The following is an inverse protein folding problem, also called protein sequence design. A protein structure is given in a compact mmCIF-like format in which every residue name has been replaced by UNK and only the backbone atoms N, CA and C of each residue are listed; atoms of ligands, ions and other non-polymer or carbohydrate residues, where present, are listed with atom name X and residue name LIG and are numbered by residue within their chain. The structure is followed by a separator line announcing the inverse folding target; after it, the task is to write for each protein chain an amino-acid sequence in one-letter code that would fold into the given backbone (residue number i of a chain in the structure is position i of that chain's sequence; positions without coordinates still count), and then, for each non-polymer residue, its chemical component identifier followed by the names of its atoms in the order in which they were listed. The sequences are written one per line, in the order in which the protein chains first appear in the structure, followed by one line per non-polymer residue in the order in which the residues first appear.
data_IF_227444330247
#
_entry.id   IF_227444330247
#
_cell.length_a   1.000
_cell.length_b   1.000
_cell.length_c   1.000
_cell.angle_alpha   90.00
_cell.angle_beta   90.00
_cell.angle_gamma   90.00
#
_symmetry.space_group_name_H-M   'P 1'
#
loop_
_entity.id
_entity.type
_entity.pdbx_description
1 polymer ?
#
# COMPACT_ATOMS: atom_id res chain seq x y z
N UNK A 1 -1.36 21.52 1.98
CA UNK A 1 -0.21 20.97 1.16
C UNK A 1 -0.07 20.79 -0.08
N UNK A 2 0.53 21.90 -0.78
CA UNK A 2 0.67 21.96 -2.14
C UNK A 2 1.49 20.76 -2.81
N UNK A 3 1.16 20.32 -4.39
CA UNK A 3 1.22 19.49 -5.30
C UNK A 3 3.54 19.52 -5.40
N UNK A 4 3.41 21.07 -5.25
CA UNK A 4 5.01 21.22 -5.50
C UNK A 4 5.81 20.78 -4.52
N UNK A 5 4.94 21.00 -3.03
CA UNK A 5 6.17 20.97 -2.30
C UNK A 5 6.11 19.49 -1.59
N UNK A 6 4.80 18.62 -2.05
CA UNK A 6 4.95 17.52 -1.70
C UNK A 6 6.27 17.03 -2.76
N UNK A 7 6.00 17.48 -4.27
CA UNK A 7 7.05 16.54 -5.26
C UNK A 7 8.60 17.15 -4.52
N UNK A 8 8.74 18.11 -4.48
CA UNK A 8 10.48 18.41 -4.43
C UNK A 8 10.57 17.72 -2.92
N UNK A 9 9.42 17.69 -1.86
CA UNK A 9 10.11 17.09 -0.32
C UNK A 9 10.26 14.98 -0.52
N UNK A 10 9.64 14.70 -1.64
CA UNK A 10 9.44 13.14 -1.87
C UNK A 10 10.36 12.60 -2.80
N UNK A 11 11.58 14.08 -3.79
CA UNK A 11 12.47 13.70 -4.66
C UNK A 11 13.67 13.01 -3.86
N UNK A 12 13.97 11.54 -4.10
CA UNK A 12 15.03 10.78 -3.83
C UNK A 12 16.57 11.07 -4.56
N UNK A 13 17.02 12.30 -4.38
CA UNK A 13 18.32 13.08 -4.18
C UNK A 13 19.79 11.86 -4.62
N UNK A 14 19.54 11.24 -4.43
CA UNK A 14 20.43 10.01 -4.49
C UNK A 14 20.35 9.10 -5.89
N UNK A 15 18.79 8.14 -5.34
CA UNK A 15 18.83 7.66 -7.15
C UNK A 15 18.18 9.08 -8.14
N UNK A 16 18.02 9.92 -7.59
CA UNK A 16 17.43 10.99 -8.55
C UNK A 16 15.83 10.36 -9.35
N UNK A 17 15.20 10.01 -8.62
CA UNK A 17 14.08 9.42 -8.51
C UNK A 17 12.37 9.96 -7.61
N UNK A 18 11.57 9.27 -8.04
CA UNK A 18 10.61 9.73 -7.23
C UNK A 18 10.13 8.09 -6.97
N UNK A 19 9.32 7.66 -6.00
CA UNK A 19 8.83 6.55 -5.66
C UNK A 19 9.80 5.94 -4.01
N UNK A 20 10.61 6.41 -4.08
CA UNK A 20 11.72 5.69 -2.89
C UNK A 20 10.45 6.12 -1.10
N UNK A 21 9.57 5.11 -0.52
CA UNK A 21 8.53 5.03 0.11
C UNK A 21 9.06 5.46 1.29
N UNK A 22 10.55 4.72 1.48
CA UNK A 22 11.49 5.55 2.98
C UNK A 22 11.12 6.90 2.72
N UNK A 23 11.44 7.51 1.72
CA UNK A 23 11.38 9.07 1.46
C UNK A 23 10.53 10.20 2.09
N UNK A 24 9.10 9.26 1.47
CA UNK A 24 7.83 9.78 1.17
C UNK A 24 7.52 9.88 3.11
N UNK A 25 7.82 8.67 3.44
CA UNK A 25 7.51 8.25 5.26
C UNK A 25 8.33 9.51 5.63
N UNK A 26 9.95 9.92 5.57
CA UNK A 26 10.84 10.31 6.35
C UNK A 26 10.20 11.99 5.93
N UNK A 27 9.41 12.56 4.70
CA UNK A 27 8.75 13.93 4.51
C UNK A 27 7.71 13.69 5.07
N UNK A 28 6.89 12.90 5.17
CA UNK A 28 5.29 13.09 6.09
C UNK A 28 5.94 13.02 7.56
N UNK A 29 7.05 12.76 8.10
CA UNK A 29 7.69 12.89 9.46
C UNK A 29 8.18 14.30 9.40
N UNK A 30 8.75 14.93 8.75
CA UNK A 30 9.01 16.54 8.58
C UNK A 30 7.45 17.59 8.51
N UNK A 31 6.73 17.04 7.38
CA UNK A 31 5.81 17.59 7.67
C UNK A 31 4.51 17.71 9.27
N UNK A 32 5.41 17.10 10.44
CA UNK A 32 4.75 16.96 11.84
C UNK A 32 3.80 15.70 12.14
N UNK A 33 3.64 14.67 11.12
CA UNK A 33 3.01 13.30 10.99
C UNK A 33 3.92 12.39 11.71
N UNK A 34 3.37 11.61 12.37
CA UNK A 34 3.74 10.15 12.35
C UNK A 34 3.96 9.28 11.95
N UNK A 35 5.19 9.11 10.75
CA UNK A 35 5.65 7.61 9.71
C UNK A 35 6.29 7.31 9.85
N UNK A 36 6.46 5.70 9.53
CA UNK A 36 7.30 4.85 9.71
C UNK A 36 7.16 3.85 8.74
N UNK A 37 8.14 2.73 8.30
CA UNK A 37 7.96 1.81 7.54
C UNK A 37 7.99 0.24 8.88
N UNK A 38 7.46 -0.38 8.43
CA UNK A 38 7.29 -1.56 9.42
C UNK A 38 7.43 -3.09 8.52
N UNK A 39 7.86 -4.40 8.71
CA UNK A 39 8.09 -5.10 8.46
C UNK A 39 7.30 -6.33 9.60
N UNK A 40 6.23 -6.94 9.13
CA UNK A 40 5.19 -7.51 9.29
C UNK A 40 5.31 -9.12 9.63
N UNK A 41 5.08 -9.91 10.46
CA UNK A 41 5.19 -11.70 10.42
C UNK A 41 4.17 -12.01 9.97
N UNK A 42 2.83 -11.47 10.27
CA UNK A 42 1.80 -11.91 9.68
C UNK A 42 0.38 -10.51 9.15
N UNK A 43 -0.62 -10.70 8.84
CA UNK A 43 -1.72 -9.64 8.56
C UNK A 43 -1.74 -9.28 9.61
N UNK A 44 -1.61 -9.63 10.99
CA UNK A 44 -2.69 -8.75 11.91
C UNK A 44 -2.48 -7.96 12.52
N UNK A 45 -0.91 -7.19 12.48
CA UNK A 45 -0.60 -5.68 12.49
C UNK A 45 -1.41 -5.28 11.75
N UNK A 46 -1.64 -5.38 10.39
CA UNK A 46 -2.44 -4.62 9.18
C UNK A 46 -4.10 -4.28 9.56
N UNK A 47 -4.44 -5.85 10.25
CA UNK A 47 -5.88 -5.88 10.70
C UNK A 47 -6.24 -4.95 11.89
N UNK A 48 -4.98 -4.88 12.95
CA UNK A 48 -5.15 -4.10 14.13
C UNK A 48 -5.24 -2.61 13.81
N UNK A 49 -4.51 -2.12 12.60
CA UNK A 49 -5.05 -0.71 12.40
C UNK A 49 -6.09 -0.39 11.21
N UNK A 50 -6.55 -1.06 10.49
CA UNK A 50 -7.90 -1.16 9.95
C UNK A 50 -8.77 -0.97 10.91
N UNK A 51 -8.48 -1.58 12.48
CA UNK A 51 -10.16 -1.67 13.28
C UNK A 51 -9.91 -0.17 14.23
N UNK A 52 -8.67 0.74 13.51
CA UNK A 52 -8.04 1.47 14.08
C UNK A 52 -9.01 2.59 13.88
N UNK A 53 -9.59 2.75 12.26
CA UNK A 53 -9.46 3.68 11.51
C UNK A 53 -8.23 4.06 10.46
N UNK A 54 -7.40 3.43 10.79
CA UNK A 54 -6.04 3.73 10.36
C UNK A 54 -5.40 2.75 9.03
N UNK A 55 -5.56 3.80 8.14
CA UNK A 55 -5.09 3.17 6.75
C UNK A 55 -4.07 2.78 6.51
N UNK A 56 -3.13 1.55 5.67
CA UNK A 56 -1.74 1.21 5.83
C UNK A 56 -1.16 1.56 4.06
N UNK A 57 -0.38 2.06 3.88
CA UNK A 57 0.20 1.02 2.58
C UNK A 57 1.12 0.38 2.68
N UNK A 58 0.79 -0.86 1.62
CA UNK A 58 1.31 -2.34 2.00
C UNK A 58 2.66 -2.47 0.59
N UNK A 59 3.33 -3.23 0.47
CA UNK A 59 4.39 -3.38 -0.54
C UNK A 59 4.44 -4.80 -0.93
N UNK A 60 3.31 -4.80 -2.27
CA UNK A 60 3.15 -6.09 -2.88
C UNK A 60 4.33 -6.58 -3.93
N UNK A 61 4.76 -7.24 -4.33
CA UNK A 61 5.35 -7.81 -5.93
C UNK A 61 4.87 -9.10 -6.08
N UNK A 62 4.88 -8.99 -7.71
CA UNK A 62 4.18 -10.62 -8.45
C UNK A 62 4.92 -10.59 -9.56
N UNK A 63 5.08 -11.61 -10.52
CA UNK A 63 6.02 -12.00 -11.52
C UNK A 63 4.95 -12.02 -12.38
N UNK A 64 3.80 -12.69 -11.93
CA UNK A 64 2.54 -12.95 -12.90
C UNK A 64 1.55 -12.42 -12.46
N UNK A 65 0.49 -12.05 -13.33
CA UNK A 65 -0.43 -11.58 -12.97
C UNK A 65 -1.91 -12.39 -12.18
N UNK A 66 -1.66 -13.52 -12.95
CA UNK A 66 -2.50 -14.66 -12.06
C UNK A 66 -2.20 -14.74 -10.66
N UNK A 67 -1.01 -14.26 -10.15
CA UNK A 67 -0.88 -14.79 -8.86
C UNK A 67 -1.57 -14.04 -7.69
N UNK A 68 -3.05 -12.45 -8.07
CA UNK A 68 -3.95 -12.43 -7.46
C UNK A 68 -5.01 -11.77 -8.32
N UNK A 69 -5.93 -12.69 -8.56
CA UNK A 69 -7.00 -12.73 -8.83
C UNK A 69 -7.37 -11.00 -8.98
N UNK A 70 -7.88 -10.17 -10.82
CA UNK A 70 -8.40 -8.93 -10.24
C UNK A 70 -7.03 -7.84 -10.62
N UNK A 71 -6.13 -8.53 -9.92
CA UNK A 71 -5.15 -7.50 -10.70
C UNK A 71 -4.98 -7.12 -11.92
N UNK A 72 -4.33 -5.81 -12.58
CA UNK A 72 -4.56 -4.89 -13.68
C UNK A 72 -3.18 -5.97 -14.30
N UNK A 73 -2.01 -5.77 -13.81
CA UNK A 73 -0.89 -5.72 -14.76
C UNK A 73 0.05 -6.98 -13.75
N UNK A 74 1.45 -7.89 -14.18
CA UNK A 74 1.96 -7.98 -13.02
C UNK A 74 2.72 -6.30 -11.95
N UNK A 75 3.61 -6.59 -11.60
CA UNK A 75 3.79 -6.26 -10.48
C UNK A 75 5.71 -6.49 -9.76
N UNK A 76 6.45 -6.47 -10.69
CA UNK A 76 7.62 -7.58 -10.86
C UNK A 76 8.75 -6.54 -10.18
N UNK A 77 8.61 -5.48 -10.62
CA UNK A 77 9.33 -4.05 -9.72
C UNK A 77 8.79 -3.47 -8.47
N UNK A 78 7.61 -4.17 -7.85
CA UNK A 78 6.95 -4.18 -6.94
C UNK A 78 6.14 -2.82 -7.05
N UNK A 79 5.15 -2.87 -6.24
CA UNK A 79 3.73 -1.68 -6.41
C UNK A 79 3.30 -1.71 -5.62
N UNK A 80 2.83 -0.46 -4.90
CA UNK A 80 1.88 0.07 -3.48
C UNK A 80 -0.02 -0.10 -3.91
N UNK A 81 -0.43 -0.55 -2.68
CA UNK A 81 -1.60 -0.36 -2.50
C UNK A 81 -2.05 0.20 -0.80
N UNK A 82 -2.60 0.91 -0.81
CA UNK A 82 -3.30 1.26 0.14
C UNK A 82 -4.33 0.23 1.27
N UNK A 83 -4.18 -0.50 1.96
CA UNK A 83 -4.96 -1.20 2.48
C UNK A 83 -6.34 -0.54 3.41
N UNK A 84 -7.66 -0.52 3.22
CA UNK A 84 -8.52 0.38 3.78
C UNK A 84 -9.49 -0.76 4.51
N UNK A 85 -9.60 -1.81 4.27
CA UNK A 85 -10.27 -2.82 5.00
C UNK A 85 -10.34 -4.24 4.69
N UNK A 86 -11.61 -5.30 5.44
CA UNK A 86 -10.98 -6.23 5.20
C UNK A 86 -12.71 -6.80 5.26
N UNK A 87 -12.96 -7.58 3.89
CA UNK A 87 -14.21 -7.98 4.15
C UNK A 87 -14.41 -9.86 3.85
N UNK A 88 -15.92 -10.12 3.98
CA UNK A 88 -16.19 -11.43 4.08
C UNK A 88 -17.28 -11.96 2.81
N UNK A 89 -16.97 -12.11 1.74
CA UNK A 89 -18.23 -12.32 0.75
C UNK A 89 -17.86 -13.97 0.70
N UNK A 90 -18.91 -14.63 0.53
CA UNK A 90 -19.44 -15.77 0.09
C UNK A 90 -18.39 -16.97 1.12
N UNK A 91 -18.13 -16.58 2.44
CA UNK A 91 -17.36 -17.20 3.67
C UNK A 91 -15.16 -17.22 2.95
N UNK A 92 -15.35 -16.08 2.05
CA UNK A 92 -13.94 -15.94 1.70
C UNK A 92 -13.73 -14.86 2.55
N UNK A 93 -12.54 -14.61 2.90
CA UNK A 93 -11.94 -13.39 3.65
C UNK A 93 -11.00 -12.22 2.36
N UNK A 94 -11.58 -11.26 2.10
CA UNK A 94 -11.11 -10.26 1.24
C UNK A 94 -9.76 -9.02 2.01
N UNK A 95 -8.89 -8.71 1.52
CA UNK A 95 -8.07 -7.77 1.56
C UNK A 95 -8.81 -6.35 0.92
N UNK A 96 -10.01 -5.16 1.81
CA UNK A 96 -10.23 -3.82 0.43
C UNK A 96 -8.91 -3.08 0.87
N UNK A 97 -8.58 -2.71 -0.75
CA UNK A 97 -7.36 -2.06 -1.32
C UNK A 97 -8.17 -0.90 -2.10
N UNK A 98 -7.14 0.68 -1.76
CA UNK A 98 -6.76 1.36 -3.11
C UNK A 98 -6.55 1.05 -4.02
N UNK A 99 -5.90 0.68 -4.67
CA UNK A 99 -5.11 -0.04 -5.65
C UNK A 99 -4.73 1.18 -6.86
N UNK A 100 -3.97 1.72 -6.95
CA UNK A 100 -3.35 3.15 -8.10
C UNK A 100 -3.02 2.91 -9.42
N UNK A 101 -3.24 1.55 -9.26
CA UNK A 101 -2.95 1.12 -11.11
C UNK A 101 -4.29 0.72 -12.07
N UNK A 102 -5.19 1.16 -10.75
CA UNK A 102 -6.33 1.26 -11.97
C UNK A 102 -6.48 2.35 -13.23
N UNK A 103 -7.81 2.01 -14.04
CA UNK A 103 -7.89 2.73 -15.37
C UNK A 103 -8.29 4.41 -14.75
N UNK A 104 -9.25 3.61 -13.64
CA UNK A 104 -10.00 4.87 -13.40
C UNK A 104 -10.31 5.24 -11.88
N UNK A 105 -10.56 6.25 -11.39
CA UNK A 105 -10.73 6.76 -10.19
C UNK A 105 -11.93 5.69 -9.44
N UNK A 106 -12.85 5.34 -10.05
CA UNK A 106 -14.00 4.19 -9.63
C UNK A 106 -13.22 3.10 -9.72
N UNK A 107 -12.95 2.75 -9.97
CA UNK A 107 -12.17 1.00 -10.15
C UNK A 107 -11.20 1.12 -8.96
N UNK A 108 -10.38 2.23 -8.66
CA UNK A 108 -9.46 2.33 -7.55
C UNK A 108 -9.51 1.12 -6.59
N UNK A 109 -10.84 0.96 -5.79
CA UNK A 109 -11.70 0.07 -4.62
C UNK A 109 -11.51 -1.18 -5.25
N UNK A 110 -10.19 -1.80 -5.03
CA UNK A 110 -10.77 -3.63 -5.27
C UNK A 110 -10.70 -4.13 -4.15
N UNK A 111 -11.38 -5.41 -4.08
CA UNK A 111 -11.17 -6.76 -3.35
C UNK A 111 -10.59 -7.44 -3.92
N UNK A 112 -9.38 -7.97 -3.27
CA UNK A 112 -8.69 -9.04 -3.39
C UNK A 112 -8.75 -10.25 -2.48
N UNK A 113 -8.79 -11.89 -3.06
CA UNK A 113 -9.06 -13.03 -1.59
C UNK A 113 -8.08 -12.59 -1.17
N UNK A 114 -7.93 -12.44 0.07
CA UNK A 114 -6.78 -12.20 1.03
C UNK A 114 -5.66 -13.59 1.13
N UNK A 115 -5.81 -14.54 0.95
CA UNK A 115 -5.06 -15.82 0.65
C UNK A 115 -4.05 -15.91 -0.78
N UNK A 116 -4.44 -15.11 -1.73
CA UNK A 116 -3.58 -15.06 -2.51
C UNK A 116 -2.78 -13.40 -2.38
N UNK A 117 -3.24 -12.38 -2.10
CA UNK A 117 -3.02 -11.12 -1.94
C UNK A 117 -1.67 -11.47 -0.58
N UNK A 118 -2.14 -11.75 0.29
CA UNK A 118 -0.76 -12.54 0.89
C UNK A 118 0.66 -12.94 0.78
N UNK A 119 0.19 -14.10 -0.55
CA UNK A 119 1.03 -14.64 -1.08
C UNK A 119 2.21 -13.52 -1.69
N UNK A 120 1.93 -12.14 -2.06
CA UNK A 120 2.19 -11.06 -3.00
C UNK A 120 2.63 -10.10 -2.30
N UNK A 121 2.70 -9.95 -0.98
CA UNK A 121 2.90 -9.09 -0.02
C UNK A 121 4.27 -9.10 0.61
N UNK A 122 5.15 -8.32 -0.19
CA UNK A 122 6.09 -8.17 1.35
C UNK A 122 6.59 -7.97 2.13
N UNK A 123 5.02 -8.23 3.12
CA UNK A 123 5.30 -7.87 4.47
C UNK A 123 5.85 -6.80 4.80
N UNK A 124 5.61 -5.84 4.39
CA UNK A 124 6.06 -4.36 4.34
C UNK A 124 4.49 -3.45 4.37
N UNK A 125 4.65 -3.07 5.08
CA UNK A 125 3.81 -1.65 5.60
C UNK A 125 3.99 0.05 5.64
N UNK A 126 4.08 0.47 5.30
CA UNK A 126 4.19 1.89 5.39
C UNK A 126 2.73 2.72 6.33
N UNK A 127 3.04 3.65 7.60
CA UNK A 127 2.23 4.28 8.54
C UNK A 127 2.22 5.48 8.70
N UNK A 128 1.18 6.29 8.44
CA UNK A 128 1.19 7.44 8.61
C UNK A 128 0.30 8.03 9.23
N UNK A 129 0.42 8.61 10.75
CA UNK A 129 -0.71 9.13 11.31
C UNK A 129 -0.47 10.48 11.95
N UNK A 130 -1.27 11.34 12.20
CA UNK A 130 -1.44 12.90 12.76
C UNK A 130 -0.38 12.90 14.27
#
# INVERSE_FOLDING_TARGET
MELDQVTRGTFDTGNEAYGNWPQNAAFAGEMGMRAYTKKCKSINPVKNYITKGIPVVASVCMNNKEDLDGAISSFSGGHLMVVVGFDVIDGIEYVVVNDPAANSNTEVRKYYRLDQWIKVWRHYIYVVTP
#
